data_IF_148598938670
#
_entry.id   IF_148598938670
#
_cell.length_a   1.000
_cell.length_b   1.000
_cell.length_c   1.000
_cell.angle_alpha   90.00
_cell.angle_beta   90.00
_cell.angle_gamma   90.00
#
_symmetry.space_group_name_H-M   'P 1'
#
loop_
_entity.id
_entity.type
_entity.pdbx_description
1 polymer ?
#
# COMPACT_ATOMS: atom_id res chain seq x y z
N UNK A 1 -12.07 -23.67 59.90
CA UNK A 1 -10.24 -24.45 59.81
C UNK A 1 -10.53 -24.21 58.43
N UNK A 2 -9.95 -23.63 57.35
CA UNK A 2 -10.76 -23.07 55.89
C UNK A 2 -10.48 -23.93 55.09
N UNK A 3 -11.86 -23.78 54.21
CA UNK A 3 -11.53 -24.50 53.10
C UNK A 3 -10.58 -23.67 52.23
N UNK A 4 -9.54 -24.06 51.56
CA UNK A 4 -8.85 -23.77 50.46
C UNK A 4 -9.65 -24.18 48.95
N UNK A 5 -10.29 -23.34 48.08
CA UNK A 5 -10.93 -23.55 46.82
C UNK A 5 -9.59 -23.23 46.10
N UNK A 6 -9.66 -24.34 44.94
CA UNK A 6 -8.09 -24.42 44.07
C UNK A 6 -9.25 -23.67 42.82
N UNK A 7 -9.03 -22.92 42.38
CA UNK A 7 -9.46 -22.44 41.48
C UNK A 7 -8.37 -22.99 39.84
N UNK A 8 -8.58 -23.47 39.05
CA UNK A 8 -9.06 -23.66 38.11
C UNK A 8 -8.42 -22.87 37.25
N UNK A 9 -6.96 -21.85 36.01
CA UNK A 9 -6.95 -21.34 35.54
C UNK A 9 -6.69 -21.83 34.33
N UNK A 10 -7.77 -22.66 33.73
CA UNK A 10 -7.50 -22.82 32.22
C UNK A 10 -7.34 -22.02 31.38
N UNK A 11 -6.03 -21.70 31.50
CA UNK A 11 -5.09 -20.71 30.22
C UNK A 11 -5.44 -21.30 28.68
N UNK A 12 -6.77 -20.74 27.98
CA UNK A 12 -7.11 -20.87 27.11
C UNK A 12 -6.00 -20.02 25.83
N UNK A 13 -4.88 -20.98 25.24
CA UNK A 13 -4.21 -20.54 24.26
C UNK A 13 -5.08 -20.49 22.91
N UNK A 14 -5.45 -19.29 22.77
CA UNK A 14 -5.78 -18.73 21.27
C UNK A 14 -5.13 -18.83 19.99
N UNK A 15 -4.41 -19.96 19.95
CA UNK A 15 -3.65 -20.05 18.97
C UNK A 15 -3.36 -18.85 17.38
N UNK A 16 -2.68 -18.09 17.54
CA UNK A 16 -2.47 -17.23 16.50
C UNK A 16 -2.06 -18.27 15.43
N UNK A 17 -3.11 -18.21 14.58
CA UNK A 17 -2.17 -18.76 13.25
C UNK A 17 -1.45 -17.86 12.54
N UNK A 18 0.08 -18.05 12.43
CA UNK A 18 0.81 -17.40 12.30
C UNK A 18 0.86 -18.01 10.23
N UNK A 19 0.09 -17.61 9.52
CA UNK A 19 0.27 -17.91 7.79
C UNK A 19 1.31 -16.88 7.73
N UNK A 20 2.48 -18.15 7.79
CA UNK A 20 3.78 -17.90 7.04
C UNK A 20 3.59 -17.62 5.24
N UNK A 21 3.74 -16.26 5.03
CA UNK A 21 3.60 -15.49 3.80
C UNK A 21 4.83 -16.47 3.01
N UNK A 22 4.90 -17.21 2.42
CA UNK A 22 5.66 -18.21 1.59
C UNK A 22 6.06 -17.03 0.79
N UNK A 23 7.13 -16.49 0.66
CA UNK A 23 7.38 -15.57 -0.11
C UNK A 23 7.59 -15.94 -1.58
N UNK A 24 7.00 -16.11 -2.71
CA UNK A 24 7.28 -16.91 -3.89
C UNK A 24 8.09 -15.82 -4.87
N UNK A 25 9.27 -15.76 -4.84
CA UNK A 25 9.87 -14.89 -5.58
C UNK A 25 9.80 -15.30 -7.29
N UNK A 26 9.15 -16.21 -7.92
CA UNK A 26 8.57 -17.01 -9.16
C UNK A 26 7.71 -15.14 -9.30
N UNK A 27 6.76 -14.93 -8.60
CA UNK A 27 5.73 -14.08 -9.60
C UNK A 27 6.03 -12.61 -8.43
N UNK A 28 6.71 -11.86 -9.43
CA UNK A 28 6.56 -10.30 -9.25
C UNK A 28 5.82 -9.31 -9.62
N UNK A 29 4.66 -10.24 -9.81
CA UNK A 29 3.42 -9.17 -10.64
C UNK A 29 2.42 -9.77 -9.10
N UNK A 30 1.62 -8.57 -8.25
CA UNK A 30 0.74 -8.56 -8.29
C UNK A 30 -0.65 -8.79 -8.37
N UNK A 31 -1.56 -8.67 -8.10
CA UNK A 31 -2.88 -9.07 -8.48
C UNK A 31 -3.53 -8.52 -8.00
N UNK A 32 -5.05 -8.17 -9.24
CA UNK A 32 -5.91 -6.64 -8.53
C UNK A 32 -6.39 -6.52 -6.73
N UNK A 33 -6.74 -8.28 -6.69
CA UNK A 33 -7.22 -8.48 -4.76
C UNK A 33 -5.80 -7.92 -3.96
N UNK A 34 -5.02 -8.47 -4.24
CA UNK A 34 -3.72 -8.05 -3.41
C UNK A 34 -3.29 -6.19 -3.31
N UNK A 35 -3.92 -5.78 -4.47
CA UNK A 35 -3.76 -4.46 -4.40
C UNK A 35 -4.87 -3.91 -3.60
N UNK A 36 -5.97 -4.14 -3.97
CA UNK A 36 -7.02 -3.88 -3.15
C UNK A 36 -7.28 -3.80 -1.68
N UNK A 37 -6.58 -5.33 -1.30
CA UNK A 37 -6.56 -5.42 0.13
C UNK A 37 -5.11 -4.56 0.62
N UNK A 38 -4.04 -3.93 0.18
CA UNK A 38 -2.99 -3.47 0.45
C UNK A 38 -3.34 -1.89 0.33
N UNK A 39 -4.28 -1.31 -0.52
CA UNK A 39 -5.20 0.10 -0.22
C UNK A 39 -5.69 -0.02 1.14
N UNK A 40 -6.59 -1.27 1.61
CA UNK A 40 -7.13 -0.99 2.65
C UNK A 40 -6.87 -0.95 3.77
N UNK A 41 -5.25 -1.51 4.05
CA UNK A 41 -4.45 -1.81 5.01
C UNK A 41 -3.98 -0.15 5.06
N UNK A 42 -3.67 0.29 4.29
CA UNK A 42 -2.80 1.82 4.25
C UNK A 42 -3.58 2.63 4.41
N UNK A 43 -5.13 2.39 4.01
CA UNK A 43 -6.39 3.71 4.48
C UNK A 43 -6.21 3.07 5.83
N UNK A 44 -6.67 1.97 6.55
CA UNK A 44 -6.97 1.59 8.29
C UNK A 44 -5.75 2.06 9.08
N UNK A 45 -4.71 2.17 8.57
CA UNK A 45 -3.54 2.90 8.96
C UNK A 45 -3.10 4.01 9.08
N UNK A 46 -3.36 4.60 7.94
CA UNK A 46 -3.59 6.31 8.29
C UNK A 46 -4.49 6.89 8.66
N UNK A 47 -5.60 6.31 8.77
CA UNK A 47 -6.61 6.80 9.67
C UNK A 47 -6.18 6.54 11.33
N UNK A 48 -5.33 5.37 11.77
CA UNK A 48 -5.02 5.26 12.75
C UNK A 48 -4.05 6.11 13.40
N UNK A 49 -2.67 6.06 12.76
CA UNK A 49 -1.76 6.86 13.02
C UNK A 49 -1.37 6.98 11.69
N UNK A 50 -0.92 8.34 11.16
CA UNK A 50 -0.71 8.52 10.48
C UNK A 50 0.84 8.69 9.68
N UNK A 51 1.60 9.09 10.85
CA UNK A 51 3.01 9.08 11.24
C UNK A 51 3.34 7.50 11.05
N UNK A 52 3.33 6.86 11.57
CA UNK A 52 3.71 5.52 11.86
C UNK A 52 3.35 4.86 10.15
N UNK A 53 1.75 4.89 9.39
CA UNK A 53 1.75 4.54 8.30
C UNK A 53 2.87 5.26 7.16
N UNK A 54 2.88 6.22 7.21
CA UNK A 54 3.80 6.85 6.21
C UNK A 54 5.35 6.40 6.60
N UNK A 55 5.73 6.14 7.50
CA UNK A 55 6.92 5.50 7.76
C UNK A 55 7.25 4.07 7.49
N UNK A 56 6.29 3.51 6.89
CA UNK A 56 6.78 1.94 6.79
C UNK A 56 6.19 1.59 5.43
N UNK A 57 5.53 2.60 5.11
CA UNK A 57 5.50 3.03 3.40
C UNK A 57 6.32 3.53 2.83
N UNK A 58 7.38 4.26 3.56
CA UNK A 58 8.80 5.03 2.77
C UNK A 58 9.51 3.87 2.62
N UNK A 59 9.56 2.69 3.83
CA UNK A 59 10.67 1.91 4.22
C UNK A 59 10.21 0.69 3.35
N UNK A 60 9.10 0.44 2.76
CA UNK A 60 8.53 -0.98 2.37
C UNK A 60 8.20 -2.08 3.44
N UNK A 61 7.98 -1.43 4.48
CA UNK A 61 7.80 -2.78 5.83
C UNK A 61 6.89 -2.86 5.93
N UNK A 62 6.51 -3.61 6.92
CA UNK A 62 4.92 -4.23 7.51
C UNK A 62 4.56 -4.80 6.59
N UNK A 63 4.63 -5.22 5.41
CA UNK A 63 4.17 -5.88 4.20
C UNK A 63 3.60 -4.53 3.16
N UNK A 64 3.89 -3.58 3.50
CA UNK A 64 3.54 -2.20 2.64
C UNK A 64 4.24 -2.01 1.14
N UNK A 65 5.47 -3.03 1.06
CA UNK A 65 6.10 -3.26 -0.33
C UNK A 65 5.90 -5.00 -0.42
N UNK A 66 5.61 -5.54 -1.62
CA UNK A 66 5.67 -6.77 -1.97
C UNK A 66 5.25 -7.10 -3.56
N UNK A 67 5.98 -8.31 -3.81
CA UNK A 67 6.05 -8.14 -5.41
C UNK A 67 6.39 -6.49 -6.25
N UNK A 68 5.69 -6.03 -7.30
CA UNK A 68 5.08 -4.74 -7.59
C UNK A 68 4.45 -3.83 -6.92
N UNK A 69 3.43 -4.62 -5.88
CA UNK A 69 2.55 -3.55 -5.00
C UNK A 69 3.13 -2.70 -3.83
N UNK A 70 2.91 -1.57 -3.89
CA UNK A 70 3.04 -0.49 -2.76
C UNK A 70 1.93 0.64 -2.82
N UNK A 71 1.59 1.08 -1.63
CA UNK A 71 0.61 1.97 -1.68
C UNK A 71 1.71 3.15 -1.47
N UNK A 72 0.56 4.11 -1.66
CA UNK A 72 1.01 5.90 -1.78
C UNK A 72 0.06 6.75 -1.41
N UNK A 73 0.66 8.01 -0.79
CA UNK A 73 -0.73 9.17 -0.73
C UNK A 73 -0.07 9.88 -1.11
N UNK A 74 -1.12 11.05 -1.74
CA UNK A 74 -0.43 12.42 -2.36
C UNK A 74 -1.62 13.47 -1.28
N UNK A 75 -1.05 14.77 -0.83
CA UNK A 75 -1.89 16.29 -0.19
C UNK A 75 -2.30 16.52 -1.30
N UNK A 76 -2.65 17.46 -0.59
CA UNK A 76 -3.91 18.63 -1.80
C UNK A 76 -2.98 19.59 -2.52
N UNK A 77 -1.52 19.51 -2.54
CA UNK A 77 -0.96 20.15 -3.48
C UNK A 77 -0.72 19.26 -4.33
N UNK A 78 -0.92 17.85 -4.39
CA UNK A 78 -0.21 17.04 -4.85
C UNK A 78 1.56 16.36 -4.71
N UNK A 79 1.75 16.54 -3.51
CA UNK A 79 3.46 16.39 -2.78
C UNK A 79 3.13 14.66 -2.81
N UNK A 80 4.02 14.16 -3.03
CA UNK A 80 3.56 12.51 -2.74
C UNK A 80 4.38 12.69 -1.24
N UNK A 81 3.29 12.48 -0.33
CA UNK A 81 3.95 12.19 1.10
C UNK A 81 4.24 11.31 1.65
N UNK A 82 3.88 9.90 1.16
CA UNK A 82 4.89 8.51 1.40
C UNK A 82 4.56 7.90 -0.11
N UNK A 83 5.52 7.43 -0.26
CA UNK A 83 5.95 6.31 -1.55
C UNK A 83 7.31 5.71 -1.34
N UNK A 84 7.60 4.22 -1.41
CA UNK A 84 8.87 3.78 -1.68
C UNK A 84 9.62 4.72 -1.49
N UNK A 85 10.21 5.11 -3.22
CA UNK A 85 10.74 5.26 -3.74
C UNK A 85 11.42 7.08 -3.88
N UNK A 86 9.76 7.87 -3.96
CA UNK A 86 9.56 8.89 -4.78
C UNK A 86 8.88 9.73 -3.39
N UNK A 87 8.91 9.72 -2.40
CA UNK A 87 8.55 10.48 -1.21
C UNK A 87 9.07 12.30 -1.34
N UNK A 88 8.53 13.10 -1.04
CA UNK A 88 8.20 14.83 -1.02
C UNK A 88 8.95 15.04 -2.57
N UNK A 89 8.65 14.03 -3.63
CA UNK A 89 8.61 14.56 -5.02
C UNK A 89 7.13 15.39 -5.53
N UNK A 90 7.05 15.97 -6.22
CA UNK A 90 5.30 17.05 -6.75
C UNK A 90 5.17 16.18 -8.36
N UNK A 91 3.85 15.00 -7.73
CA UNK A 91 3.10 14.34 -8.46
C UNK A 91 2.12 15.46 -9.55
N UNK A 92 2.25 16.60 -9.35
CA UNK A 92 1.37 17.62 -10.57
C UNK A 92 2.69 17.78 -11.40
N UNK A 93 3.51 17.53 -11.98
CA UNK A 93 4.48 17.65 -12.68
C UNK A 93 4.94 16.15 -13.74
N UNK A 94 4.32 14.99 -12.96
CA UNK A 94 3.66 13.90 -13.51
C UNK A 94 2.72 13.70 -14.45
N UNK A 95 3.61 13.08 -15.97
CA UNK A 95 2.81 13.08 -17.00
C UNK A 95 2.92 11.47 -16.92
N UNK A 96 2.27 10.03 -17.66
CA UNK A 96 2.58 9.08 -17.83
C UNK A 96 3.17 9.16 -19.09
N UNK A 97 3.65 8.16 -19.67
CA UNK A 97 4.65 7.97 -21.21
C UNK A 97 3.14 8.18 -21.73
N UNK A 98 2.08 7.71 -21.64
CA UNK A 98 0.52 7.63 -22.11
C UNK A 98 -0.22 9.19 -22.10
N UNK A 99 0.45 9.78 -21.12
CA UNK A 99 -0.14 11.15 -21.50
C UNK A 99 -1.65 11.53 -20.37
N UNK A 100 -0.93 10.67 -19.54
CA UNK A 100 -2.43 10.74 -18.53
C UNK A 100 -1.79 11.63 -16.51
N UNK A 101 -2.14 12.44 -16.55
CA UNK A 101 -1.83 12.97 -15.50
C UNK A 101 -2.63 12.69 -14.07
N UNK A 102 -1.75 11.30 -13.51
CA UNK A 102 -1.79 10.70 -12.51
C UNK A 102 -2.86 11.60 -11.49
N UNK A 103 -1.75 12.92 -10.92
CA UNK A 103 -2.49 13.37 -9.51
C UNK A 103 -3.87 14.17 -9.49
N UNK A 104 -3.39 15.22 -11.27
CA UNK A 104 -4.99 16.22 -11.19
C UNK A 104 -6.19 15.42 -11.22
N UNK A 105 -6.20 14.35 -12.10
CA UNK A 105 -7.04 13.06 -11.77
C UNK A 105 -7.57 12.74 -10.74
N UNK A 106 -6.68 12.01 -9.84
CA UNK A 106 -6.82 11.53 -8.68
C UNK A 106 -7.18 12.33 -7.59
N UNK A 107 -6.42 13.76 -7.32
CA UNK A 107 -7.35 14.95 -6.90
C UNK A 107 -8.62 15.43 -6.84
N UNK A 108 -8.54 15.88 -8.38
CA UNK A 108 -10.12 15.95 -8.98
C UNK A 108 -11.43 15.27 -8.28
N UNK A 109 -11.00 13.43 -8.41
CA UNK A 109 -11.94 12.53 -8.39
C UNK A 109 -12.17 11.96 -7.03
N UNK A 110 -11.27 11.73 -5.84
CA UNK A 110 -11.14 10.94 -4.90
C UNK A 110 -12.29 11.26 -3.73
N UNK A 111 -12.84 10.51 -3.68
CA UNK A 111 -13.62 10.99 -2.48
C UNK A 111 -13.97 9.20 -1.22
N UNK A 112 -13.78 10.78 -0.02
CA UNK A 112 -14.00 9.52 0.84
C UNK A 112 -15.12 8.70 1.03
N UNK A 113 -14.52 7.29 1.31
CA UNK A 113 -15.55 6.72 1.57
C UNK A 113 -16.21 5.17 0.05
N UNK A 114 -15.33 5.77 -1.20
CA UNK A 114 -15.22 5.51 -2.38
C UNK A 114 -14.24 5.00 -2.91
N UNK A 115 -13.82 3.70 -3.75
CA UNK A 115 -12.30 3.55 -4.55
C UNK A 115 -13.03 3.45 -5.70
N UNK A 116 -12.12 4.42 -6.34
CA UNK A 116 -11.95 5.07 -7.62
C UNK A 116 -10.94 4.16 -8.25
N UNK A 117 -10.56 4.44 -9.55
CA UNK A 117 -9.47 3.86 -10.44
C UNK A 117 -9.49 4.37 -11.27
N UNK A 118 -7.80 4.20 -11.31
CA UNK A 118 -7.81 4.53 -13.09
C UNK A 118 -6.39 3.64 -13.70
N UNK A 119 -5.98 4.22 -14.59
CA UNK A 119 -4.63 3.28 -15.68
C UNK A 119 -4.24 4.37 -16.05
N UNK A 120 -2.56 3.87 -16.32
CA UNK A 120 -1.68 4.51 -17.00
C UNK A 120 -0.57 3.35 -16.78
N UNK A 121 0.59 3.86 -18.09
CA UNK A 121 1.75 3.25 -18.41
C UNK A 121 3.01 3.99 -16.96
N UNK A 122 3.44 3.24 -16.81
CA UNK A 122 4.84 3.17 -15.70
C UNK A 122 5.70 2.16 -15.54
N UNK A 123 6.69 2.33 -15.08
CA UNK A 123 7.68 1.79 -14.93
C UNK A 123 8.08 0.99 -13.50
N UNK A 124 7.92 0.15 -13.30
CA UNK A 124 7.93 -0.86 -12.47
C UNK A 124 8.56 -0.65 -11.22
N UNK A 125 7.86 -0.97 -10.38
CA UNK A 125 8.58 -0.91 -9.33
C UNK A 125 8.72 -1.85 -8.18
N UNK A 126 9.31 -2.95 -8.10
CA UNK A 126 9.38 -4.19 -7.45
C UNK A 126 10.33 -4.86 -6.58
N UNK A 127 9.89 -5.17 -5.42
CA UNK A 127 10.63 -5.94 -4.05
C UNK A 127 11.92 -6.83 -4.85
N UNK A 128 13.59 -6.41 -4.10
CA UNK A 128 14.35 -7.30 -4.89
C UNK A 128 15.00 -8.37 -3.69
N UNK A 129 15.77 -9.21 -3.99
CA UNK A 129 15.98 -10.45 -3.13
C UNK A 129 15.99 -9.81 -2.17
N UNK A 130 16.29 -8.98 -1.09
CA UNK A 130 16.31 -7.67 -0.16
C UNK A 130 15.41 -7.72 0.42
N UNK A 131 14.13 -7.62 -0.23
CA UNK A 131 12.28 -7.04 -0.12
C UNK A 131 13.03 -5.43 0.16
N UNK A 132 13.55 -5.09 -0.94
CA UNK A 132 13.98 -3.60 -0.81
C UNK A 132 13.34 -3.45 -2.67
N UNK A 133 12.37 -2.11 -2.21
CA UNK A 133 12.01 -1.44 -4.02
C UNK A 133 12.66 -1.00 -4.38
N UNK A 134 12.74 -1.52 -6.06
CA UNK A 134 14.08 -1.11 -6.77
C UNK A 134 13.48 -0.92 -8.29
N UNK A 135 13.38 0.00 -8.57
CA UNK A 135 12.61 0.28 -10.27
C UNK A 135 13.73 -0.39 -11.25
N UNK A 136 12.67 -1.26 -12.15
CA UNK A 136 13.27 -2.08 -13.19
C UNK A 136 13.00 -1.25 -14.56
N UNK A 137 13.30 -1.95 -15.13
CA UNK A 137 13.57 -1.13 -16.91
C UNK A 137 11.75 -1.51 -17.79
N UNK A 138 11.35 -2.30 -16.78
CA UNK A 138 10.09 -2.84 -17.51
C UNK A 138 9.16 -1.34 -17.81
N UNK A 139 8.28 -0.87 -18.44
CA UNK A 139 7.25 -0.24 -18.68
C UNK A 139 6.12 -1.01 -18.88
N UNK A 140 4.66 -0.88 -18.14
CA UNK A 140 3.65 -1.68 -18.49
C UNK A 140 2.70 -0.62 -17.95
N UNK A 141 1.39 -0.80 -18.10
CA UNK A 141 -0.36 -0.53 -17.73
C UNK A 141 0.14 -1.14 -16.33
N UNK A 142 -0.16 0.36 -15.51
CA UNK A 142 -0.67 -0.18 -14.23
C UNK A 142 -1.60 0.06 -13.97
N UNK A 143 -2.84 -0.49 -13.26
CA UNK A 143 -4.18 0.14 -12.52
C UNK A 143 -4.18 -0.03 -11.25
N UNK A 144 -4.47 1.32 -10.67
CA UNK A 144 -4.42 1.88 -9.87
C UNK A 144 -5.64 2.00 -9.17
N UNK A 145 -5.99 2.04 -7.91
CA UNK A 145 -7.02 2.21 -6.96
C UNK A 145 -6.72 3.53 -5.79
N UNK A 146 -7.94 4.23 -5.96
CA UNK A 146 -7.38 5.08 -5.09
C UNK A 146 -8.88 5.91 -4.15
N UNK A 147 -8.88 6.39 -3.24
CA UNK A 147 -9.73 7.21 -2.38
C UNK A 147 -9.10 8.29 -1.72
N UNK A 148 -10.06 8.92 -1.03
CA UNK A 148 -9.41 10.42 -0.18
C UNK A 148 -9.71 9.82 1.57
N UNK A 149 -8.65 10.28 1.84
CA UNK A 149 -8.47 9.85 3.39
C UNK A 149 -8.20 10.86 4.34
N UNK A 150 -9.15 11.67 4.91
CA UNK A 150 -8.16 12.96 5.43
C UNK A 150 -8.15 13.79 4.30
N UNK A 151 -6.79 14.49 5.15
CA UNK A 151 -6.53 15.31 4.09
C UNK A 151 -5.70 14.82 2.48
N UNK A 152 -5.47 13.61 2.26
CA UNK A 152 -4.47 13.03 1.45
C UNK A 152 -5.31 12.00 0.54
N UNK A 153 -4.97 11.76 -0.46
CA UNK A 153 -5.52 10.78 -1.74
C UNK A 153 -4.70 9.66 -1.74
N UNK A 154 -4.92 8.18 -0.94
CA UNK A 154 -4.32 7.57 -0.69
C UNK A 154 -4.35 6.47 -2.20
N UNK A 155 -3.63 5.64 -2.53
CA UNK A 155 -3.69 4.51 -3.74
C UNK A 155 -2.81 3.58 -3.82
N UNK A 156 -3.32 2.15 -4.42
CA UNK A 156 -2.14 1.30 -4.26
C UNK A 156 -2.48 0.33 -5.56
N UNK A 157 -1.58 0.05 -6.33
CA UNK A 157 -1.97 -0.34 -7.65
C UNK A 157 -1.34 -1.55 -8.12
N UNK A 158 -1.24 -2.40 -9.39
CA UNK A 158 -1.23 -3.16 -9.88
C UNK A 158 -0.88 -3.48 -11.74
N UNK A 159 0.45 -4.20 -12.10
CA UNK A 159 0.94 -4.12 -13.45
C UNK A 159 0.21 -5.42 -13.58
N UNK A 160 -1.07 -5.85 -14.83
CA UNK A 160 -1.63 -6.90 -15.29
C UNK A 160 -0.71 -7.46 -15.90
N UNK A 161 -0.27 -8.61 -16.55
CA UNK A 161 0.06 -9.58 -17.16
C UNK A 161 -0.34 -9.45 -18.40
#
# INVERSE_FOLDING_TARGET
MSLTKIIWFSAIFFGMNFSSFAHDHKNSHGTEKEAKQLLERAINIVKSNKTVAFAMINVGQGGFHNKDLYPFCVDSKGIMVTHPTASGTDMMSFESSDGVKVSEIMLKNAQEGKVSTLSYMLVRTVSNMSGTPTVSKDESKKITFYTKVGDYVCASGYHPY
#
